data_IF_634634480765
#
_entry.id   IF_634634480765
#
_cell.length_a   1.000
_cell.length_b   1.000
_cell.length_c   1.000
_cell.angle_alpha   90.00
_cell.angle_beta   90.00
_cell.angle_gamma   90.00
#
_symmetry.space_group_name_H-M   'P 1'
#
loop_
_entity.id
_entity.type
_entity.pdbx_description
1 polymer ?
#
# COMPACT_ATOMS: atom_id res chain seq x y z
N UNK A 1 5.05 -8.42 -0.84
CA UNK A 1 4.34 -7.21 0.60
C UNK A 1 5.38 -6.14 0.59
N UNK A 2 6.37 -6.76 1.37
CA UNK A 2 7.02 -5.53 1.26
C UNK A 2 8.05 -4.43 0.25
N UNK A 3 8.17 -5.09 -0.38
CA UNK A 3 8.90 -5.21 -1.90
C UNK A 3 7.97 -3.97 -2.74
N UNK A 4 6.52 -5.01 -2.66
CA UNK A 4 5.62 -4.05 -3.64
C UNK A 4 4.85 -3.17 -3.20
N UNK A 5 4.43 -2.69 -1.78
CA UNK A 5 4.47 -1.60 -1.07
C UNK A 5 5.53 -0.06 -1.14
N UNK A 6 7.13 -0.66 -1.28
CA UNK A 6 8.21 0.47 -1.86
C UNK A 6 7.74 0.58 -3.38
N UNK A 7 7.58 -0.06 -3.79
CA UNK A 7 7.17 -0.15 -5.59
C UNK A 7 5.98 0.73 -5.73
N UNK A 8 4.86 0.83 -5.03
CA UNK A 8 3.87 1.24 -5.04
C UNK A 8 4.30 3.00 -4.74
N UNK A 9 5.12 2.92 -3.92
CA UNK A 9 5.16 4.23 -2.86
C UNK A 9 6.22 4.94 -3.72
N UNK A 10 6.82 4.46 -4.77
CA UNK A 10 8.17 5.17 -5.81
C UNK A 10 6.80 5.58 -6.76
N UNK A 11 6.17 4.50 -7.53
CA UNK A 11 5.26 5.10 -8.42
C UNK A 11 4.30 6.21 -8.16
N UNK A 12 4.02 6.40 -7.02
CA UNK A 12 2.78 7.19 -6.14
C UNK A 12 3.90 9.13 -6.55
N UNK A 13 5.17 8.84 -6.13
CA UNK A 13 5.88 9.55 -5.94
C UNK A 13 6.10 10.14 -7.51
N UNK A 14 6.57 9.48 -8.14
CA UNK A 14 6.73 9.80 -9.85
C UNK A 14 5.24 10.44 -9.99
N UNK A 15 4.11 9.84 -9.79
CA UNK A 15 2.69 10.72 -10.25
C UNK A 15 2.99 11.97 -10.01
N UNK A 16 2.88 12.52 -8.50
CA UNK A 16 3.12 13.69 -7.84
C UNK A 16 3.37 13.95 -8.41
N UNK A 17 4.82 14.29 -9.29
CA UNK A 17 5.81 15.01 -9.86
C UNK A 17 5.19 15.05 -11.74
N UNK A 18 4.48 13.92 -11.89
CA UNK A 18 4.42 14.12 -13.30
C UNK A 18 2.91 13.74 -14.19
N UNK A 19 2.64 13.46 -13.15
CA UNK A 19 1.00 12.79 -13.97
C UNK A 19 -0.38 13.33 -13.49
N UNK A 20 -1.19 12.93 -13.59
CA UNK A 20 -2.52 13.67 -13.21
C UNK A 20 -3.12 13.58 -12.48
N UNK A 21 -3.47 14.17 -11.47
CA UNK A 21 -4.93 14.47 -10.46
C UNK A 21 -5.45 12.86 -10.28
N UNK A 22 -6.00 12.50 -11.42
CA UNK A 22 -6.51 10.77 -11.75
C UNK A 22 -5.66 9.84 -11.05
N UNK A 23 -4.24 10.12 -12.14
CA UNK A 23 -3.51 8.88 -11.81
C UNK A 23 -3.30 8.89 -10.48
N UNK A 24 -2.97 10.16 -9.74
CA UNK A 24 -2.65 10.27 -8.53
C UNK A 24 -3.36 9.56 -7.44
N UNK A 25 -4.60 9.93 -7.30
CA UNK A 25 -6.15 9.37 -6.72
C UNK A 25 -5.91 7.57 -7.09
N UNK A 26 -5.90 7.47 -8.05
CA UNK A 26 -5.83 5.99 -8.38
C UNK A 26 -4.23 5.15 -7.92
N UNK A 27 -3.36 5.60 -8.05
CA UNK A 27 -2.41 5.06 -7.01
C UNK A 27 -2.49 5.05 -5.86
N UNK A 28 -2.96 6.49 -4.74
CA UNK A 28 -3.11 6.61 -3.69
C UNK A 28 -3.80 5.38 -3.08
N UNK A 29 -4.89 5.00 -3.81
CA UNK A 29 -6.44 4.17 -3.18
C UNK A 29 -5.57 2.49 -3.58
N UNK A 30 -4.80 2.07 -4.41
CA UNK A 30 -3.96 1.07 -4.58
C UNK A 30 -3.00 1.16 -3.86
N UNK A 31 -2.51 2.48 -2.77
CA UNK A 31 -1.40 2.01 -1.83
C UNK A 31 -1.98 1.73 -0.39
N UNK A 32 -2.84 2.54 -0.06
CA UNK A 32 -4.00 2.38 0.67
C UNK A 32 -4.21 0.92 0.96
N UNK A 33 -4.77 0.19 -0.14
CA UNK A 33 -5.28 -1.72 -0.32
C UNK A 33 -4.15 -2.05 0.23
N UNK A 34 -2.83 -1.65 -0.11
CA UNK A 34 -1.51 -3.02 0.05
C UNK A 34 -1.15 -2.85 1.63
N UNK A 35 -1.86 -1.08 2.10
CA UNK A 35 -1.36 -1.25 3.58
C UNK A 35 -2.58 -1.97 4.11
N UNK A 36 -3.60 -2.01 4.06
CA UNK A 36 -4.87 -2.48 4.54
C UNK A 36 -4.39 -3.90 4.53
N UNK A 37 -4.07 -4.28 3.67
CA UNK A 37 -3.67 -5.82 2.87
C UNK A 37 -2.42 -6.23 4.77
N UNK A 38 -1.41 -5.01 4.62
CA UNK A 38 -0.27 -5.74 5.73
C UNK A 38 -0.51 -5.95 6.53
N UNK A 39 -1.78 -4.73 7.48
CA UNK A 39 -2.02 -4.82 8.61
C UNK A 39 -2.75 -5.56 9.01
N UNK A 40 -3.87 -5.95 8.05
CA UNK A 40 -5.08 -7.06 8.44
C UNK A 40 -4.13 -8.66 8.80
N UNK A 41 -3.37 -8.39 7.71
CA UNK A 41 -2.26 -10.01 7.95
C UNK A 41 -1.85 -9.83 9.06
N UNK A 42 -1.16 -8.58 9.40
CA UNK A 42 -0.48 -8.52 10.48
C UNK A 42 -0.83 -9.00 12.07
N UNK A 43 -2.63 -8.47 11.59
CA UNK A 43 -3.09 -8.56 13.38
C UNK A 43 -3.95 -9.79 12.71
N UNK A 44 -4.10 -10.41 11.83
CA UNK A 44 -4.59 -11.73 12.06
C UNK A 44 -3.28 -13.12 12.50
N UNK A 45 -1.84 -12.88 12.16
CA UNK A 45 -0.82 -13.80 12.26
C UNK A 45 -0.97 -13.20 14.07
N UNK A 46 -0.77 -12.27 14.81
CA UNK A 46 -0.48 -12.27 16.21
C UNK A 46 -1.76 -12.80 16.69
N UNK A 47 -3.25 -13.23 16.25
CA UNK A 47 -3.96 -13.74 17.18
C UNK A 47 -4.07 -15.31 17.27
N UNK A 48 -3.14 -15.66 16.16
CA UNK A 48 -3.10 -17.66 16.05
C UNK A 48 -1.72 -17.63 17.12
N UNK A 49 -0.86 -16.48 17.62
CA UNK A 49 0.47 -17.30 18.36
C UNK A 49 -0.17 -17.09 19.81
N UNK A 50 -1.40 -16.60 20.16
CA UNK A 50 -1.91 -16.09 21.68
C UNK A 50 -2.77 -17.66 22.02
N UNK A 51 -2.69 -18.70 21.70
CA UNK A 51 -3.67 -19.49 22.02
C UNK A 51 -2.74 -20.83 22.52
#
# INVERSE_FOLDING_TARGET
MKKELEKARRYLYALIETGTTEEIIEASRYLDELILKEVIRSKCQKNVNNN
#
